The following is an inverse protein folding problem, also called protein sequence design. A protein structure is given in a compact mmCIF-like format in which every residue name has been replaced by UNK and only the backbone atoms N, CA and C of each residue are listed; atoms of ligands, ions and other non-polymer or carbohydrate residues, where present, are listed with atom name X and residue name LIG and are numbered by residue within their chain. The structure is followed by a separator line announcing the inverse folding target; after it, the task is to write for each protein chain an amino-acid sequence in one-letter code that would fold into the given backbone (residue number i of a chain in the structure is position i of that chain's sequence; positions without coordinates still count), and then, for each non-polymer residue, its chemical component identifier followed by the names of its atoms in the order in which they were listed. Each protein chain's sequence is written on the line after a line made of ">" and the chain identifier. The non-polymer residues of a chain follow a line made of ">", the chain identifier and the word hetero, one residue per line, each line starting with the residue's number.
data_IF_615928381702
#
_entry.id   IF_615928381702
#
_cell.length_a   1.000
_cell.length_b   1.000
_cell.length_c   1.000
_cell.angle_alpha   90.00
_cell.angle_beta   90.00
_cell.angle_gamma   90.00
#
_symmetry.space_group_name_H-M   'P 1'
#
loop_
_entity.id
_entity.type
_entity.pdbx_description
1 polymer ?
#
# COMPACT_ATOMS: atom_id res chain seq x y z
N UNK A 1 3.23 -11.44 -7.44
CA UNK A 1 4.81 -10.86 -6.63
C UNK A 1 5.13 -9.93 -7.24
N UNK A 2 5.16 -8.63 -7.00
CA UNK A 2 5.70 -7.41 -7.45
C UNK A 2 6.14 -6.45 -6.43
N UNK A 3 7.34 -5.76 -6.68
CA UNK A 3 8.18 -5.02 -6.21
C UNK A 3 8.13 -3.58 -7.48
N UNK A 4 7.27 -2.54 -6.65
CA UNK A 4 7.64 -1.41 -7.29
C UNK A 4 8.04 -0.22 -6.11
N UNK A 5 8.39 0.99 -7.26
CA UNK A 5 8.59 2.13 -6.16
C UNK A 5 8.32 3.26 -6.60
N UNK A 6 7.19 3.29 -6.04
CA UNK A 6 6.75 4.93 -6.39
C UNK A 6 6.90 6.04 -5.56
N UNK A 7 6.88 7.62 -5.59
CA UNK A 7 6.74 8.44 -4.51
C UNK A 7 7.67 8.86 -3.73
N UNK A 8 8.51 7.79 -3.26
CA UNK A 8 9.27 7.60 -2.31
C UNK A 8 9.01 6.33 -1.58
N UNK A 9 8.45 5.08 -2.18
CA UNK A 9 7.55 4.52 -1.59
C UNK A 9 8.18 3.32 -2.18
N UNK A 10 8.20 2.08 -1.57
CA UNK A 10 8.32 0.43 -2.11
C UNK A 10 7.37 -0.03 -1.53
N UNK A 11 6.54 -0.40 -2.78
CA UNK A 11 5.60 -1.77 -2.40
C UNK A 11 5.88 -3.08 -2.81
N UNK A 12 5.43 -3.99 -2.14
CA UNK A 12 5.96 -5.17 -2.50
C UNK A 12 4.53 -6.06 -1.89
N UNK A 13 4.13 -7.18 -3.68
CA UNK A 13 2.65 -7.99 -3.05
C UNK A 13 3.85 -9.65 -3.24
N UNK A 14 3.45 -10.36 -2.55
CA UNK A 14 3.87 -11.35 -2.68
C UNK A 14 3.13 -12.69 -3.02
N UNK A 15 3.40 -13.69 -3.72
CA UNK A 15 2.29 -14.44 -4.61
C UNK A 15 1.92 -15.71 -3.29
N UNK A 16 2.80 -15.98 -2.35
CA UNK A 16 2.23 -16.89 -1.48
C UNK A 16 1.69 -16.24 -0.10
N UNK A 17 0.77 -14.88 -0.32
CA UNK A 17 0.57 -14.18 1.11
C UNK A 17 -1.07 -14.61 1.43
N UNK A 18 -1.12 -14.53 2.57
CA UNK A 18 -2.16 -15.41 3.11
C UNK A 18 -3.14 -14.32 2.59
N UNK A 19 -4.85 -14.56 2.66
CA UNK A 19 -5.79 -13.59 2.59
C UNK A 19 -5.76 -12.50 3.79
N UNK A 20 -6.20 -11.55 4.06
CA UNK A 20 -6.89 -10.62 2.58
C UNK A 20 -5.73 -9.96 1.62
N UNK A 21 -6.28 -9.90 0.57
CA UNK A 21 -5.08 -9.49 -0.65
C UNK A 21 -4.31 -8.34 -0.07
N UNK A 22 -3.40 -7.73 0.18
CA UNK A 22 -2.47 -6.76 0.92
C UNK A 22 -1.63 -6.24 0.02
N UNK A 23 -0.92 -5.36 0.76
CA UNK A 23 0.61 -4.79 -0.19
C UNK A 23 1.11 -4.18 1.01
N UNK A 24 2.65 -4.78 1.08
CA UNK A 24 3.63 -4.01 2.01
C UNK A 24 4.52 -3.03 1.59
N UNK A 25 4.13 -2.09 2.56
CA UNK A 25 4.77 -0.54 2.32
C UNK A 25 5.82 -0.52 3.07
N UNK A 26 7.01 0.26 2.42
CA UNK A 26 8.09 0.24 3.10
C UNK A 26 8.78 1.81 2.21
N UNK A 27 9.57 2.31 2.84
CA UNK A 27 10.43 3.73 2.67
C UNK A 27 10.91 3.52 1.60
N UNK A 28 11.71 4.42 0.77
CA UNK A 28 12.83 4.29 0.18
C UNK A 28 13.78 3.77 0.39
N UNK A 29 13.84 3.82 2.01
CA UNK A 29 15.34 3.51 2.50
C UNK A 29 15.01 1.99 2.84
N UNK A 30 13.92 1.39 2.70
CA UNK A 30 13.73 -0.18 3.10
C UNK A 30 13.01 0.10 4.32
N UNK A 31 12.86 1.01 5.47
CA UNK A 31 11.81 0.74 6.56
C UNK A 31 10.73 0.34 6.33
N UNK A 32 10.36 -0.81 7.11
CA UNK A 32 8.92 -0.99 7.07
C UNK A 32 7.59 -0.38 7.55
N UNK A 33 7.08 0.00 6.85
CA UNK A 33 6.00 1.34 7.04
C UNK A 33 4.96 0.32 7.70
N UNK A 34 4.28 -0.74 6.54
CA UNK A 34 3.18 -1.52 7.13
C UNK A 34 2.61 -2.10 6.36
N UNK A 35 1.50 -2.26 6.45
CA UNK A 35 1.05 -3.07 5.32
C UNK A 35 -0.75 -2.58 4.78
N UNK A 36 -1.39 -2.66 3.87
CA UNK A 36 -2.48 -1.80 3.79
C UNK A 36 -3.36 -3.27 2.63
N UNK A 37 -4.70 -3.31 3.38
CA UNK A 37 -5.26 -4.14 3.45
C UNK A 37 -6.19 -3.89 1.82
N UNK A 38 -5.40 -4.15 0.62
CA UNK A 38 -6.78 -3.78 -0.45
C UNK A 38 -8.23 -4.47 -0.72
N UNK A 39 -8.28 -5.70 -0.06
CA UNK A 39 -9.85 -5.79 0.08
C UNK A 39 -10.73 -5.19 0.97
N UNK A 40 -9.76 -4.60 2.03
CA UNK A 40 -10.68 -4.16 2.81
C UNK A 40 -10.71 -2.53 2.80
N UNK A 41 -9.64 -1.99 2.13
CA UNK A 41 -9.57 -0.36 1.42
C UNK A 41 -9.04 -0.06 3.15
N UNK A 42 -8.22 -0.88 4.20
CA UNK A 42 -7.47 0.01 5.40
C UNK A 42 -6.25 -0.36 6.01
N UNK A 43 -5.53 -0.16 6.52
CA UNK A 43 -4.30 -0.34 6.95
C UNK A 43 -4.45 -1.65 7.64
N UNK A 44 -3.77 -2.62 7.63
CA UNK A 44 -3.55 -3.60 8.52
C UNK A 44 -2.85 -3.37 9.90
N UNK A 45 -1.66 -2.61 9.91
CA UNK A 45 -0.81 -2.13 10.76
C UNK A 45 -1.03 -0.81 11.54
N UNK A 46 -0.47 -0.52 12.67
CA UNK A 46 -1.13 0.37 13.42
C UNK A 46 -0.19 2.06 12.68
N UNK A 47 -0.11 2.27 11.54
CA UNK A 47 0.21 3.13 10.88
C UNK A 47 -1.05 4.21 9.83
N UNK A 48 -0.38 5.54 9.93
CA UNK A 48 -0.99 6.63 9.38
C UNK A 48 -1.32 6.86 7.94
N UNK A 49 -1.98 6.61 6.99
CA UNK A 49 -1.99 6.98 5.27
C UNK A 49 -1.67 8.72 5.32
N UNK A 50 -0.26 9.09 4.91
CA UNK A 50 -0.33 9.90 4.65
C UNK A 50 -0.70 10.91 3.25
N UNK A 51 -0.90 12.06 2.91
CA UNK A 51 -1.39 12.34 1.66
C UNK A 51 -0.72 11.82 0.26
N UNK A 52 0.68 11.74 0.72
CA UNK A 52 1.61 11.12 -0.67
C UNK A 52 1.27 9.65 -0.86
N UNK A 53 1.34 9.35 0.68
CA UNK A 53 1.15 7.48 0.70
C UNK A 53 -0.04 7.37 -0.06
N UNK A 54 -1.40 7.89 0.13
CA UNK A 54 -2.93 7.85 -0.03
C UNK A 54 -2.61 7.82 -2.12
N UNK A 55 -2.34 9.19 -2.27
CA UNK A 55 -1.73 9.67 -4.09
C UNK A 55 -1.09 7.89 -4.67
N UNK A 56 0.00 7.96 -3.46
CA UNK A 56 0.40 6.50 -4.44
C UNK A 56 0.10 4.89 -4.76
N UNK A 57 -0.61 5.41 -3.09
CA UNK A 57 -1.44 3.97 -3.24
C UNK A 57 -2.90 4.04 -4.75
N UNK A 58 -3.34 4.93 -4.82
CA UNK A 58 -4.21 5.04 -5.65
C UNK A 58 -4.18 5.05 -6.92
N UNK A 59 -2.84 5.82 -7.22
CA UNK A 59 -2.31 6.05 -8.38
C UNK A 59 -1.41 3.84 -9.37
N UNK A 60 -1.44 3.87 -8.22
CA UNK A 60 -1.16 2.34 -8.25
C UNK A 60 -2.12 1.05 -8.27
N UNK A 61 -3.34 1.80 -7.62
CA UNK A 61 -4.47 0.77 -7.99
C UNK A 61 -4.67 -0.09 -6.67
N UNK A 62 -4.25 0.18 -5.96
CA UNK A 62 -4.29 -0.52 -4.64
C UNK A 62 -5.29 0.05 -3.58
N UNK A 63 -5.88 1.09 -3.41
CA UNK A 63 -6.67 2.08 -3.17
C UNK A 63 -7.67 2.34 -4.06
N UNK A 64 -8.84 2.39 -3.83
CA UNK A 64 -10.25 2.76 -4.78
C UNK A 64 -10.46 4.23 -4.53
N UNK A 65 -10.04 5.15 -5.65
CA UNK A 65 -10.13 6.79 -4.95
C UNK A 65 -11.83 6.84 -4.60
N UNK A 66 -12.25 7.62 -3.98
CA UNK A 66 -13.46 7.90 -3.57
C UNK A 66 -14.04 8.53 -5.14
N UNK A 67 -15.44 7.96 -5.61
CA UNK A 67 -16.01 8.97 -6.42
C UNK A 67 -17.19 10.39 -6.05
N UNK A 68 -17.45 10.01 -4.49
CA UNK A 68 -17.79 11.13 -4.30
C UNK A 68 -16.96 12.60 -3.91
N UNK A 69 -15.09 12.42 -4.19
CA UNK A 69 -14.31 13.33 -4.09
C UNK A 69 -14.02 14.29 -5.07
#
# INVERSE_FOLDING_TARGET
>A
MGRKRYMGFIFITYAGDHPPYHVHILTSAGRNIGRFDIEHQCPMDDFQISKRLKKALIELGYLIEDPEK
#
